data_IF_167730901237
#
_entry.id   IF_167730901237
#
_cell.length_a   1.000
_cell.length_b   1.000
_cell.length_c   1.000
_cell.angle_alpha   90.00
_cell.angle_beta   90.00
_cell.angle_gamma   90.00
#
_symmetry.space_group_name_H-M   'P 1'
#
loop_
_entity.id
_entity.type
_entity.pdbx_description
1 polymer ?
#
# COMPACT_ATOMS: atom_id res chain seq x y z
N UNK A 1 50.59 31.64 -37.55
CA UNK A 1 49.29 32.08 -36.32
C UNK A 1 48.12 31.86 -36.41
N UNK A 2 48.36 30.50 -35.91
CA UNK A 2 46.78 29.75 -36.00
C UNK A 2 46.33 29.70 -34.42
N UNK A 3 44.90 30.73 -34.64
CA UNK A 3 44.12 30.87 -33.58
C UNK A 3 43.09 29.56 -33.39
N UNK A 4 42.91 28.99 -32.45
CA UNK A 4 42.59 27.67 -31.93
C UNK A 4 41.30 28.37 -30.96
N UNK A 5 39.63 28.54 -31.62
CA UNK A 5 38.47 28.49 -31.04
C UNK A 5 38.47 27.57 -29.69
N UNK A 6 38.44 27.89 -28.94
CA UNK A 6 37.65 26.62 -27.80
C UNK A 6 36.46 27.29 -27.65
N UNK A 7 35.77 25.78 -28.15
CA UNK A 7 34.11 25.76 -27.75
C UNK A 7 33.62 25.46 -26.45
N UNK A 8 32.91 26.09 -25.79
CA UNK A 8 33.13 26.17 -24.34
C UNK A 8 31.42 25.23 -24.09
N UNK A 9 31.21 24.59 -24.09
CA UNK A 9 30.26 23.56 -23.84
C UNK A 9 29.77 23.95 -22.26
N UNK A 10 28.47 24.53 -22.66
CA UNK A 10 27.72 24.62 -21.04
C UNK A 10 27.05 23.74 -20.91
N UNK A 11 27.16 22.52 -20.17
CA UNK A 11 26.00 21.74 -19.56
C UNK A 11 24.74 22.35 -18.69
N UNK A 12 23.55 22.88 -19.32
CA UNK A 12 22.44 23.07 -18.85
C UNK A 12 22.00 21.93 -17.97
N UNK A 13 22.58 21.89 -16.42
CA UNK A 13 21.55 21.21 -16.22
C UNK A 13 19.86 21.37 -15.84
N UNK A 14 18.99 20.57 -16.42
CA UNK A 14 17.66 20.96 -16.15
C UNK A 14 17.29 20.85 -14.63
N UNK A 15 17.47 21.55 -13.73
CA UNK A 15 16.48 21.55 -12.18
C UNK A 15 14.96 21.03 -12.64
N UNK A 16 14.65 19.52 -12.28
CA UNK A 16 13.45 19.18 -12.41
C UNK A 16 12.64 19.93 -11.00
N UNK A 17 11.58 20.75 -10.83
CA UNK A 17 10.50 20.99 -9.87
C UNK A 17 10.41 20.01 -8.94
N UNK A 18 10.77 19.87 -7.79
CA UNK A 18 10.24 18.89 -7.24
C UNK A 18 8.37 18.41 -7.22
N UNK A 19 8.08 16.96 -7.45
CA UNK A 19 6.62 16.80 -7.84
C UNK A 19 5.77 17.14 -6.81
N UNK A 20 4.96 17.86 -7.06
CA UNK A 20 3.65 18.68 -5.53
C UNK A 20 3.36 16.58 -4.99
N UNK A 21 4.05 17.19 -3.51
CA UNK A 21 3.45 15.92 -2.40
C UNK A 21 2.34 15.40 -3.19
N UNK A 22 1.76 13.91 -2.90
CA UNK A 22 0.78 13.56 -3.61
C UNK A 22 -0.38 13.60 -2.52
N UNK A 23 -2.01 14.09 -3.24
CA UNK A 23 -3.19 14.22 -2.55
C UNK A 23 -3.83 13.08 -2.60
N UNK A 24 -3.70 12.69 -2.52
CA UNK A 24 -4.63 11.38 -2.58
C UNK A 24 -4.01 9.76 -2.76
N UNK A 25 -4.61 8.74 -2.78
CA UNK A 25 -4.27 7.28 -3.09
C UNK A 25 -4.32 7.22 -4.71
N UNK A 26 -4.68 7.98 -5.36
CA UNK A 26 -5.10 8.16 -6.89
C UNK A 26 -3.77 8.47 -7.83
N UNK A 27 -2.55 9.45 -6.99
CA UNK A 27 -1.38 9.79 -7.30
C UNK A 27 -0.20 8.85 -7.39
N UNK A 28 -0.72 7.59 -6.42
CA UNK A 28 0.87 6.48 -7.04
C UNK A 28 0.83 5.87 -7.44
N UNK A 29 1.48 4.92 -7.77
CA UNK A 29 1.92 4.11 -8.88
C UNK A 29 2.31 3.00 -7.92
N UNK A 30 1.97 1.61 -8.09
CA UNK A 30 2.90 0.66 -7.55
C UNK A 30 3.01 -1.07 -8.31
N UNK A 31 3.95 -1.43 -8.13
CA UNK A 31 3.95 -3.24 -8.77
C UNK A 31 3.47 -3.64 -8.64
N UNK A 32 2.10 -4.14 -9.30
CA UNK A 32 1.36 -5.92 -8.80
C UNK A 32 2.54 -7.23 -8.12
N UNK A 33 2.23 -7.75 -7.83
CA UNK A 33 2.86 -9.11 -7.07
C UNK A 33 3.65 -9.33 -8.02
N UNK A 34 2.89 -9.70 -9.43
CA UNK A 34 3.31 -9.90 -10.55
C UNK A 34 4.58 -9.02 -11.42
N UNK A 35 4.95 -7.81 -10.85
CA UNK A 35 5.75 -7.01 -11.10
C UNK A 35 5.60 -5.45 -12.09
N UNK A 36 4.37 -6.12 -12.32
CA UNK A 36 3.41 -4.98 -13.57
C UNK A 36 3.13 -3.79 -12.99
N UNK A 37 3.50 -2.51 -12.92
CA UNK A 37 3.30 -1.03 -12.89
C UNK A 37 2.00 -0.96 -13.17
N UNK A 38 1.10 -0.94 -12.13
CA UNK A 38 -0.31 -0.05 -11.92
C UNK A 38 -0.88 1.37 -11.13
N UNK A 39 -1.17 2.15 -11.68
CA UNK A 39 -1.65 3.25 -11.22
C UNK A 39 -2.53 2.80 -10.38
N UNK A 40 -2.94 3.87 -9.50
CA UNK A 40 -3.80 3.20 -8.10
C UNK A 40 -5.04 4.42 -8.30
N UNK A 41 -5.17 5.08 -9.16
CA UNK A 41 -6.57 5.85 -10.09
C UNK A 41 -7.01 4.83 -10.62
N UNK A 42 -6.86 3.45 -10.57
CA UNK A 42 -7.41 2.45 -11.04
C UNK A 42 -9.17 1.80 -10.47
N UNK A 43 -8.91 2.66 -8.85
CA UNK A 43 -9.89 2.12 -7.73
C UNK A 43 -10.88 3.52 -7.49
N UNK A 44 -10.71 4.51 -8.65
CA UNK A 44 -11.37 6.23 -8.50
C UNK A 44 -12.38 5.38 -7.83
N UNK A 45 -13.63 6.07 -7.31
CA UNK A 45 -14.65 5.97 -6.47
C UNK A 45 -15.03 4.32 -5.52
N UNK A 46 -13.69 3.69 -5.72
CA UNK A 46 -13.73 2.33 -4.96
C UNK A 46 -13.56 2.70 -3.08
N UNK A 47 -14.08 2.41 -2.02
CA UNK A 47 -13.35 2.18 -0.88
C UNK A 47 -12.18 1.55 -0.87
N UNK A 48 -11.01 1.84 -0.38
CA UNK A 48 -9.94 0.90 -0.60
C UNK A 48 -9.40 0.41 1.06
N UNK A 49 -9.30 -0.68 1.36
CA UNK A 49 -8.65 -0.93 2.45
C UNK A 49 -7.15 -1.47 2.42
N UNK A 50 -5.76 -0.88 2.61
CA UNK A 50 -4.27 -1.04 2.46
C UNK A 50 -4.20 -1.79 3.57
N UNK A 51 -3.56 -2.53 3.82
CA UNK A 51 -2.91 -3.96 4.52
C UNK A 51 -1.41 -3.97 4.40
N UNK A 52 -0.49 -4.34 5.10
CA UNK A 52 1.01 -4.38 5.18
C UNK A 52 0.86 -5.91 5.93
N UNK A 53 1.47 -6.50 5.07
CA UNK A 53 1.15 -8.37 5.01
C UNK A 53 2.48 -8.87 5.14
N UNK A 54 1.99 -10.07 6.28
CA UNK A 54 3.84 -11.37 6.06
C UNK A 54 2.72 -12.62 6.49
N UNK A 55 3.40 -13.52 5.70
CA UNK A 55 3.32 -15.26 5.53
C UNK A 55 3.67 -15.78 6.65
N UNK A 56 4.90 -15.56 7.81
CA UNK A 56 5.65 -15.91 9.17
C UNK A 56 4.90 -15.01 10.15
N UNK A 57 3.77 -14.57 10.26
CA UNK A 57 3.71 -13.71 11.50
C UNK A 57 2.43 -14.22 12.20
N UNK A 58 2.12 -14.37 13.68
CA UNK A 58 0.99 -14.60 14.53
C UNK A 58 -0.53 -14.43 14.12
N UNK A 59 -0.30 -13.11 13.40
CA UNK A 59 -1.25 -12.58 12.59
C UNK A 59 -1.51 -13.16 11.03
N UNK A 60 -0.82 -13.48 10.56
CA UNK A 60 -1.18 -14.61 9.34
C UNK A 60 -2.47 -14.99 9.45
N UNK A 61 -2.99 -15.53 10.31
CA UNK A 61 -4.41 -16.01 9.41
C UNK A 61 -5.48 -14.68 9.61
N UNK A 62 -5.58 -13.59 9.82
CA UNK A 62 -6.35 -12.56 9.44
C UNK A 62 -6.47 -12.73 8.01
N UNK A 63 -5.29 -13.37 7.01
CA UNK A 63 -5.40 -13.59 5.91
C UNK A 63 -7.06 -13.79 5.17
N UNK A 64 -7.72 -14.85 6.10
CA UNK A 64 -8.60 -14.95 5.92
C UNK A 64 -10.07 -14.39 6.11
N UNK A 65 -9.77 -13.27 7.00
CA UNK A 65 -10.77 -12.54 7.52
C UNK A 65 -11.13 -11.41 6.54
N UNK A 66 -9.58 -10.99 5.85
CA UNK A 66 -9.41 -10.42 4.53
C UNK A 66 -10.04 -10.47 3.72
N UNK A 67 -9.95 -11.78 2.96
CA UNK A 67 -10.58 -12.37 2.09
C UNK A 67 -12.09 -12.29 2.21
N UNK A 68 -12.77 -13.13 2.97
CA UNK A 68 -14.37 -13.13 3.51
C UNK A 68 -14.75 -11.41 3.39
N UNK A 69 -13.92 -10.47 4.04
CA UNK A 69 -14.63 -9.44 3.81
C UNK A 69 -14.41 -8.46 2.82
N UNK A 70 -13.36 -8.88 1.75
CA UNK A 70 -13.06 -8.38 0.52
C UNK A 70 -14.70 -9.39 -0.47
N UNK A 71 -14.38 -10.13 -0.71
CA UNK A 71 -16.06 -11.55 -0.92
C UNK A 71 -17.29 -10.58 -0.60
N UNK A 72 -17.68 -10.26 0.24
CA UNK A 72 -18.83 -9.81 0.89
C UNK A 72 -19.19 -8.58 0.53
N UNK A 73 -18.08 -7.53 0.32
CA UNK A 73 -18.53 -6.01 -0.27
C UNK A 73 -17.62 -5.61 -1.36
N UNK A 74 -17.33 -6.82 -2.19
CA UNK A 74 -16.27 -6.19 -3.58
C UNK A 74 -17.25 -5.62 -4.10
N UNK A 75 -18.89 -6.36 -4.58
CA UNK A 75 -19.65 -5.91 -5.68
C UNK A 75 -20.31 -4.32 -4.62
N UNK A 76 -20.16 -4.07 -3.65
CA UNK A 76 -20.78 -2.87 -2.83
C UNK A 76 -19.62 -1.94 -3.50
N UNK A 77 -17.83 -2.25 -3.90
CA UNK A 77 -17.29 -1.21 -4.54
C UNK A 77 -16.28 -1.01 -3.19
N UNK A 78 -15.88 -2.23 -2.23
CA UNK A 78 -14.21 -2.50 -1.82
C UNK A 78 -13.45 -2.96 -2.35
N UNK A 79 -12.26 -2.29 -2.40
CA UNK A 79 -11.22 -2.90 -2.56
C UNK A 79 -9.98 -3.48 -1.67
N UNK A 80 -9.60 -4.48 -0.99
CA UNK A 80 -8.26 -4.76 -0.83
C UNK A 80 -7.48 -5.10 -1.12
N UNK A 81 -6.32 -4.14 -0.90
CA UNK A 81 -5.01 -4.27 -1.27
C UNK A 81 -3.81 -4.87 -0.24
N UNK A 82 -3.34 -5.86 -0.48
CA UNK A 82 -1.93 -6.60 -0.09
C UNK A 82 -0.76 -6.30 0.03
N UNK A 83 -0.01 -5.59 1.16
CA UNK A 83 1.41 -5.07 0.93
C UNK A 83 2.52 -6.09 1.61
N UNK A 84 3.09 -6.93 0.88
CA UNK A 84 3.68 -7.62 1.78
C UNK A 84 5.38 -6.73 2.01
N UNK A 85 5.61 -7.22 3.40
CA UNK A 85 6.61 -6.43 4.07
C UNK A 85 7.37 -7.01 4.33
N UNK A 86 8.61 -6.90 5.07
CA UNK A 86 9.62 -7.73 5.62
C UNK A 86 10.12 -7.01 6.89
N UNK A 87 9.53 -5.77 7.03
CA UNK A 87 10.19 -4.94 7.96
C UNK A 87 9.88 -5.25 9.62
N UNK A 88 9.30 -6.68 9.83
CA UNK A 88 8.84 -6.83 10.80
C UNK A 88 9.55 -8.12 11.33
N UNK A 89 10.33 -8.77 12.16
CA UNK A 89 11.19 -9.71 12.34
C UNK A 89 11.37 -10.31 11.19
N UNK A 90 11.31 -10.09 10.19
CA UNK A 90 11.81 -10.72 8.72
C UNK A 90 10.64 -11.77 8.24
N UNK A 91 9.87 -11.60 8.52
CA UNK A 91 8.30 -12.60 8.96
C UNK A 91 7.83 -12.42 7.21
N UNK A 92 8.24 -12.06 6.24
CA UNK A 92 7.83 -11.67 4.96
C UNK A 92 9.14 -11.96 4.20
N UNK A 93 10.25 -13.26 4.24
CA UNK A 93 11.36 -13.36 3.89
C UNK A 93 11.40 -13.80 2.12
N UNK A 94 10.05 -14.33 1.47
CA UNK A 94 9.69 -15.13 0.59
C UNK A 94 10.06 -14.28 -0.62
N UNK A 95 10.38 -14.88 -1.65
CA UNK A 95 10.05 -13.92 -3.17
C UNK A 95 8.55 -13.51 -3.77
N UNK A 96 8.04 -12.15 -4.46
CA UNK A 96 6.65 -11.83 -4.72
C UNK A 96 6.34 -13.30 -5.15
N UNK A 97 6.60 -14.32 -5.73
CA UNK A 97 6.07 -15.55 -6.33
C UNK A 97 5.82 -16.46 -4.95
N UNK A 98 6.34 -16.80 -4.67
CA UNK A 98 6.37 -17.42 -3.19
C UNK A 98 5.66 -16.79 -2.59
N UNK A 99 5.38 -15.42 -1.92
CA UNK A 99 4.26 -15.11 -1.09
C UNK A 99 2.81 -15.10 -1.98
N UNK A 100 2.95 -14.92 -3.35
CA UNK A 100 1.71 -15.03 -4.00
C UNK A 100 0.75 -16.44 -4.04
N UNK A 101 1.63 -17.24 -4.57
CA UNK A 101 1.98 -18.82 -3.78
C UNK A 101 0.90 -19.33 -2.58
N UNK A 102 1.67 -18.47 -1.95
CA UNK A 102 1.71 -19.26 -0.25
C UNK A 102 0.06 -18.29 0.00
N UNK A 103 -0.70 -17.10 -0.14
CA UNK A 103 -1.81 -16.40 -0.23
C UNK A 103 -2.73 -17.23 -0.89
N UNK A 104 -2.64 -17.25 -1.73
CA UNK A 104 -3.68 -18.34 -2.79
C UNK A 104 -3.58 -19.71 -2.17
N UNK A 105 -2.64 -20.84 -2.14
CA UNK A 105 -2.72 -21.85 -1.55
C UNK A 105 -3.58 -21.79 0.00
N UNK A 106 -3.27 -20.65 1.00
CA UNK A 106 -3.29 -21.49 2.07
C UNK A 106 -4.74 -20.34 2.47
N UNK A 107 -4.88 -19.60 1.95
CA UNK A 107 -6.25 -18.46 2.28
C UNK A 107 -6.71 -18.22 1.09
N UNK A 108 -6.64 -18.98 -0.05
CA UNK A 108 -7.68 -18.63 -1.10
C UNK A 108 -7.49 -17.21 -1.54
N UNK A 109 -6.92 -15.72 -1.69
CA UNK A 109 -6.69 -15.00 -1.66
C UNK A 109 -6.70 -14.55 -2.84
N UNK A 110 -8.13 -13.83 -3.05
CA UNK A 110 -8.51 -13.41 -4.27
C UNK A 110 -8.16 -11.74 -4.75
N UNK A 111 -8.19 -11.29 -3.60
CA UNK A 111 -7.69 -9.53 -3.75
C UNK A 111 -6.80 -9.26 -3.95
N UNK A 112 -6.64 -7.68 -4.66
CA UNK A 112 -5.49 -7.52 -5.64
C UNK A 112 -3.69 -7.99 -4.39
N UNK A 113 -2.76 -8.15 -4.79
CA UNK A 113 -1.97 -8.35 -4.11
C UNK A 113 -0.55 -7.66 -4.92
N UNK A 114 0.35 -6.59 -4.05
CA UNK A 114 1.03 -6.19 -4.63
C UNK A 114 2.78 -6.64 -3.78
N UNK A 115 3.75 -6.01 -5.35
CA UNK A 115 5.07 -6.50 -4.73
C UNK A 115 5.89 -6.09 -3.17
N UNK A 116 6.69 -6.86 -2.70
CA UNK A 116 7.18 -6.68 -1.49
C UNK A 116 7.73 -5.24 -1.39
N UNK A 117 7.20 -4.47 0.02
CA UNK A 117 7.91 -3.17 -0.25
C UNK A 117 8.10 -2.79 1.41
N UNK A 118 9.03 -1.56 1.84
CA UNK A 118 9.41 -1.44 2.58
C UNK A 118 7.93 -0.63 3.47
N UNK A 119 7.61 -0.77 4.64
CA UNK A 119 6.70 0.23 5.08
C UNK A 119 7.36 0.85 6.36
N UNK A 120 8.37 0.82 6.64
CA UNK A 120 8.84 1.25 8.00
C UNK A 120 10.04 1.86 8.43
N UNK A 121 10.62 2.97 8.25
CA UNK A 121 12.39 3.05 8.51
C UNK A 121 12.74 4.10 7.36
N UNK A 122 13.58 4.28 7.40
CA UNK A 122 14.02 5.35 5.90
C UNK A 122 13.68 5.18 4.45
N UNK A 123 13.64 3.79 4.62
CA UNK A 123 13.39 3.49 2.99
C UNK A 123 11.85 3.25 2.84
N UNK A 124 11.16 3.38 3.54
CA UNK A 124 9.37 3.74 4.03
C UNK A 124 8.83 3.79 2.53
N UNK A 125 8.20 3.37 1.77
CA UNK A 125 7.38 3.73 0.07
C UNK A 125 6.60 4.76 0.17
N UNK A 126 6.78 5.59 -0.66
CA UNK A 126 5.91 7.09 -0.81
C UNK A 126 4.70 7.23 -0.11
N UNK A 127 3.49 5.73 -0.96
CA UNK A 127 2.49 5.46 -0.54
C UNK A 127 2.19 5.52 1.44
N UNK A 128 3.06 4.70 1.88
CA UNK A 128 3.36 4.73 3.29
C UNK A 128 3.49 5.40 3.98
N UNK A 129 4.52 6.67 3.59
CA UNK A 129 4.57 7.62 3.96
C UNK A 129 3.56 9.04 4.17
N UNK A 130 2.79 8.63 2.53
CA UNK A 130 1.56 9.69 2.55
C UNK A 130 0.50 8.61 3.56
N UNK A 131 0.19 7.51 3.64
CA UNK A 131 -0.91 6.85 4.56
C UNK A 131 -0.70 6.83 6.07
N UNK A 132 0.84 7.03 6.37
CA UNK A 132 1.23 7.65 8.06
C UNK A 132 0.91 9.24 7.90
N UNK A 133 1.56 9.86 7.55
CA UNK A 133 1.59 11.21 7.32
C UNK A 133 -0.07 12.26 7.56
N UNK A 134 -0.92 11.24 6.84
CA UNK A 134 -2.67 11.58 6.57
C UNK A 134 -3.66 11.01 7.61
N UNK A 135 -2.65 10.13 8.59
CA UNK A 135 -3.53 9.56 9.55
C UNK A 135 -3.92 10.37 10.62
N UNK A 136 -4.20 10.03 11.75
CA UNK A 136 -4.85 10.35 13.17
C UNK A 136 -3.29 10.62 14.04
N UNK A 137 -2.46 9.84 13.64
CA UNK A 137 -1.20 9.74 14.06
C UNK A 137 -0.28 9.68 13.23
N UNK A 138 -0.15 10.67 12.99
CA UNK A 138 1.46 11.39 11.89
C UNK A 138 2.49 10.95 11.69
N UNK A 139 3.09 11.06 13.19
CA UNK A 139 4.51 10.84 13.49
C UNK A 139 4.45 9.50 14.21
N UNK A 140 3.45 8.69 14.09
CA UNK A 140 3.60 6.92 14.81
C UNK A 140 4.09 5.97 13.91
N UNK A 141 5.50 5.44 13.84
CA UNK A 141 6.04 4.52 12.82
C UNK A 141 3.87 3.42 12.93
N UNK A 142 4.69 2.75 11.68
CA UNK A 142 3.64 1.14 11.85
C UNK A 142 3.95 0.36 12.79
N UNK A 143 3.13 0.01 13.69
CA UNK A 143 3.41 -0.90 14.71
C UNK A 143 3.99 -2.37 13.94
N UNK A 144 3.04 -2.85 13.50
CA UNK A 144 3.24 -4.20 13.21
C UNK A 144 2.31 -4.48 11.84
N UNK A 145 2.46 -5.94 11.22
CA UNK A 145 2.30 -6.85 10.44
C UNK A 145 0.79 -6.67 10.52
N UNK A 146 -0.21 -6.19 9.25
CA UNK A 146 -1.80 -6.62 9.11
C UNK A 146 -2.05 -4.86 9.72
N UNK A 147 -1.51 -3.83 9.89
CA UNK A 147 -1.80 -2.14 10.10
C UNK A 147 -2.88 -2.47 8.67
N UNK A 148 -3.80 -1.37 9.07
CA UNK A 148 -4.80 -1.28 8.03
C UNK A 148 -5.09 0.25 7.74
N UNK A 149 -5.58 0.74 6.76
CA UNK A 149 -5.52 2.06 6.19
C UNK A 149 -6.80 1.64 5.04
N UNK A 150 -7.99 2.52 6.11
CA UNK A 150 -9.17 2.64 5.04
C UNK A 150 -9.04 4.02 4.30
N UNK A 151 -9.44 3.97 2.89
CA UNK A 151 -9.50 4.91 1.76
C UNK A 151 -10.78 5.04 1.26
N UNK A 152 -11.42 6.47 1.38
CA UNK A 152 -12.66 6.61 0.58
C UNK A 152 -12.44 6.73 -0.82
N UNK A 153 -13.67 6.86 -1.10
CA UNK A 153 -14.44 6.96 -2.74
C UNK A 153 -13.95 8.27 -3.57
N UNK A 154 -13.30 8.76 -2.59
CA UNK A 154 -12.30 10.45 -2.88
C UNK A 154 -10.47 9.92 -2.63
N UNK A 155 -10.30 8.99 -2.80
CA UNK A 155 -9.19 9.19 -2.12
C UNK A 155 -8.38 8.98 -1.12
N UNK A 156 -9.14 9.84 -0.35
CA UNK A 156 -8.77 10.44 0.67
C UNK A 156 -8.83 9.55 2.27
N UNK A 157 -7.44 9.26 2.69
CA UNK A 157 -7.45 8.03 4.31
C UNK A 157 -8.65 8.60 5.17
N UNK A 158 -9.56 7.67 5.14
CA UNK A 158 -10.70 7.79 6.75
C UNK A 158 -9.88 7.40 7.91
N UNK A 159 -9.22 6.44 7.83
CA UNK A 159 -9.13 5.75 9.03
C UNK A 159 -7.52 5.17 9.49
N UNK A 160 -6.94 4.78 10.27
CA UNK A 160 -5.86 3.96 10.47
C UNK A 160 -5.91 3.03 11.66
N UNK A 161 -6.10 1.78 11.38
CA UNK A 161 -6.48 0.69 12.84
C UNK A 161 -4.98 -0.15 12.43
N UNK A 162 -4.67 -0.52 14.12
CA UNK A 162 -3.86 -1.23 14.31
C UNK A 162 -3.98 -2.34 14.45
N UNK A 163 -2.73 -3.24 13.81
CA UNK A 163 -2.16 -4.52 13.91
C UNK A 163 -3.21 -5.61 14.54
N UNK A 164 -4.15 -5.08 15.56
CA UNK A 164 -4.64 -6.44 16.48
C UNK A 164 -6.29 -5.88 16.43
N UNK A 165 -6.55 -5.04 15.66
CA UNK A 165 -7.71 -5.00 14.61
C UNK A 165 -8.11 -6.02 13.57
N UNK A 166 -8.99 -7.26 14.05
CA UNK A 166 -9.15 -8.01 13.35
C UNK A 166 -10.06 -7.28 11.97
N UNK A 167 -10.27 -8.51 10.97
CA UNK A 167 -10.88 -7.88 9.60
C UNK A 167 -12.35 -8.25 9.92
N UNK A 168 -12.69 -9.11 10.87
CA UNK A 168 -14.33 -9.69 11.27
C UNK A 168 -14.90 -7.95 12.34
N UNK A 169 -13.55 -7.34 13.17
CA UNK A 169 -14.35 -6.30 13.96
C UNK A 169 -15.32 -5.42 13.70
N UNK A 170 -16.49 -5.74 14.76
CA UNK A 170 -17.65 -4.47 14.22
C UNK A 170 -17.13 -2.93 14.13
N UNK A 171 -15.51 -2.45 14.34
CA UNK A 171 -15.21 -1.56 14.65
C UNK A 171 -14.95 -1.21 13.06
N UNK A 172 -14.13 -2.02 12.26
CA UNK A 172 -13.78 -2.17 10.95
C UNK A 172 -15.22 -1.98 9.75
N UNK A 173 -15.82 -3.27 10.27
CA UNK A 173 -17.08 -3.09 9.72
C UNK A 173 -17.67 -2.28 9.13
N UNK A 174 -18.24 -1.51 10.36
CA UNK A 174 -18.90 -0.38 10.67
C UNK A 174 -18.26 1.05 9.47
N UNK A 175 -16.62 1.20 9.98
CA UNK A 175 -16.09 1.77 9.24
C UNK A 175 -16.37 1.83 8.03
N UNK A 176 -16.28 0.45 6.90
CA UNK A 176 -16.38 0.09 5.57
C UNK A 176 -17.76 0.69 5.62
N UNK A 177 -18.55 0.11 6.23
CA UNK A 177 -20.10 0.22 5.61
C UNK A 177 -20.18 1.74 5.72
N UNK A 178 -20.05 2.20 6.41
CA UNK A 178 -20.27 4.05 6.38
C UNK A 178 -19.09 4.40 5.14
N UNK A 179 -18.10 4.17 4.70
CA UNK A 179 -17.73 4.71 3.93
C UNK A 179 -17.96 4.22 2.52
N UNK A 180 -19.13 2.89 2.29
CA UNK A 180 -19.74 2.30 1.12
C UNK A 180 -20.52 3.64 0.65
N UNK A 181 -21.19 3.94 1.81
CA UNK A 181 -22.86 4.72 1.55
C UNK A 181 -23.69 3.45 1.91
#
# INVERSE_FOLDING_TARGET
>A
MSIAAILALTSTTMMTSPEPAPKSLYDFTMATIEGKSLKLDKYKGKVVLIVNVASKCGLTPQYKGLEELYKENKAKGLVVLGFPANNFGGQEPGSNEEISEFCARNYGVSFPMFSKISVKGSDRAELYNWLVSSSDRPNDEIEWNFAKFLVGKDGKLIKRFGPQEKPESPTLKAAITKALG
#
